data_IF_296762152620
#
_entry.id   IF_296762152620
#
_cell.length_a   1.000
_cell.length_b   1.000
_cell.length_c   1.000
_cell.angle_alpha   90.00
_cell.angle_beta   90.00
_cell.angle_gamma   90.00
#
_symmetry.space_group_name_H-M   'P 1'
#
loop_
_entity.id
_entity.type
_entity.pdbx_description
1 polymer ?
#
# COMPACT_ATOMS: atom_id res chain seq x y z
N UNK A 1 47.90 11.68 13.88
CA UNK A 1 46.85 12.80 13.16
C UNK A 1 46.46 12.04 11.94
N UNK A 2 47.33 11.81 11.13
CA UNK A 2 46.81 12.02 9.38
C UNK A 2 45.92 10.73 9.38
N UNK A 3 46.68 9.82 10.45
CA UNK A 3 45.75 8.15 10.04
C UNK A 3 44.50 7.99 10.55
N UNK A 4 44.43 9.11 12.38
CA UNK A 4 43.01 9.46 12.29
C UNK A 4 42.24 9.73 11.42
N UNK A 5 42.41 11.14 11.10
CA UNK A 5 41.57 12.08 9.94
C UNK A 5 40.95 11.10 8.62
N UNK A 6 41.72 10.24 8.22
CA UNK A 6 41.53 9.24 7.16
C UNK A 6 40.19 8.42 7.89
N UNK A 7 39.87 8.04 9.11
CA UNK A 7 39.20 7.12 10.19
C UNK A 7 37.89 7.27 10.08
N UNK A 8 37.91 9.01 10.21
CA UNK A 8 36.74 9.98 10.63
C UNK A 8 36.20 10.12 9.30
N UNK A 9 36.65 10.14 8.11
CA UNK A 9 36.55 10.52 6.86
C UNK A 9 35.94 9.35 6.64
N UNK A 10 36.31 8.32 6.43
CA UNK A 10 35.69 6.68 6.30
C UNK A 10 34.20 6.78 6.98
N UNK A 11 34.27 6.95 7.71
CA UNK A 11 32.72 6.59 9.08
C UNK A 11 31.72 7.80 8.61
N UNK A 12 32.09 8.73 8.32
CA UNK A 12 31.22 9.85 7.36
C UNK A 12 30.97 9.69 6.31
N UNK A 13 31.82 9.13 5.47
CA UNK A 13 31.61 8.46 4.08
C UNK A 13 30.42 7.65 4.28
N UNK A 14 30.57 6.61 5.42
CA UNK A 14 29.86 5.27 5.38
C UNK A 14 28.29 5.40 6.07
N UNK A 15 28.52 6.86 7.10
CA UNK A 15 26.83 7.38 7.75
C UNK A 15 25.60 7.52 6.57
N UNK A 16 26.47 7.88 5.19
CA UNK A 16 25.46 8.82 4.23
C UNK A 16 24.45 7.46 3.92
N UNK A 17 23.08 7.89 4.37
CA UNK A 17 21.91 6.63 4.08
C UNK A 17 21.31 7.73 2.60
N UNK A 18 22.00 6.85 0.98
CA UNK A 18 21.63 7.00 0.44
C UNK A 18 20.39 6.21 0.01
N UNK A 19 19.18 6.99 -0.14
CA UNK A 19 17.96 6.47 -0.60
C UNK A 19 17.44 6.19 -2.31
N UNK A 20 17.90 5.35 -2.59
CA UNK A 20 18.30 5.09 -4.34
C UNK A 20 16.71 5.30 -5.08
N UNK A 21 15.74 4.41 -4.38
CA UNK A 21 14.41 4.90 -5.02
C UNK A 21 13.23 5.86 -4.36
N UNK A 22 12.46 6.36 -5.32
CA UNK A 22 11.65 7.19 -5.22
C UNK A 22 10.17 6.43 -4.48
N UNK A 23 9.50 6.73 -3.23
CA UNK A 23 8.35 6.02 -3.10
C UNK A 23 7.55 6.50 -4.22
N UNK A 24 6.97 5.14 -4.49
CA UNK A 24 5.91 4.75 -5.44
C UNK A 24 4.34 4.90 -4.61
N UNK A 25 3.75 5.76 -4.59
CA UNK A 25 2.50 6.35 -3.75
C UNK A 25 1.34 6.86 -4.51
N UNK A 26 0.65 6.18 -4.55
CA UNK A 26 -1.20 7.03 -5.11
C UNK A 26 -1.23 8.13 -3.68
N UNK A 27 -1.22 9.43 -4.16
CA UNK A 27 -1.87 10.41 -3.51
C UNK A 27 -3.39 11.30 -3.95
N UNK A 28 -3.94 12.12 -2.67
CA UNK A 28 -4.98 12.96 -3.47
C UNK A 28 -5.69 13.40 -2.46
N UNK A 29 -5.38 14.55 -3.13
CA UNK A 29 -6.00 16.16 -2.03
C UNK A 29 -7.42 16.09 -1.74
N UNK A 30 -8.31 14.89 -2.14
CA UNK A 30 -9.61 15.07 -1.84
C UNK A 30 -10.63 13.47 -1.30
N UNK A 31 -11.53 13.44 -0.72
CA UNK A 31 -12.10 11.67 -0.41
C UNK A 31 -12.88 11.52 -1.73
N UNK A 32 -12.62 10.09 -2.05
CA UNK A 32 -13.25 9.72 -3.55
C UNK A 32 -14.55 9.60 -3.13
N UNK A 33 -15.23 10.18 -4.18
CA UNK A 33 -16.87 10.61 -4.51
C UNK A 33 -17.60 9.25 -5.21
N UNK A 34 -17.10 8.25 -5.41
CA UNK A 34 -17.20 6.74 -6.17
C UNK A 34 -16.26 5.78 -6.34
N UNK A 35 -16.63 4.52 -6.33
CA UNK A 35 -16.12 3.26 -6.01
C UNK A 35 -14.49 2.88 -6.88
N UNK A 36 -14.85 3.94 -8.18
CA UNK A 36 -13.38 4.22 -9.11
C UNK A 36 -12.44 5.13 -8.82
N UNK A 37 -12.62 5.82 -7.63
CA UNK A 37 -11.73 6.64 -6.68
C UNK A 37 -11.16 5.91 -5.72
N UNK A 38 -11.78 5.23 -5.08
CA UNK A 38 -11.68 4.58 -3.82
C UNK A 38 -10.40 4.18 -3.40
N UNK A 39 -9.25 3.64 -3.26
CA UNK A 39 -8.06 3.18 -3.14
C UNK A 39 -8.14 1.45 -2.69
N UNK A 40 -7.62 0.31 -3.73
CA UNK A 40 -7.86 -0.57 -3.21
C UNK A 40 -6.36 -1.30 -2.51
N UNK A 41 -7.01 -2.02 -1.33
CA UNK A 41 -6.26 -2.70 -0.64
C UNK A 41 -6.48 -4.32 -0.29
N UNK A 42 -5.37 -5.14 -0.31
CA UNK A 42 -6.14 -6.57 0.24
C UNK A 42 -4.99 -7.42 0.34
N UNK A 43 -4.69 -8.43 0.85
CA UNK A 43 -3.98 -9.84 1.04
C UNK A 43 -4.34 -11.25 0.20
N UNK A 44 -4.84 -10.85 -1.00
CA UNK A 44 -5.33 -12.06 -1.68
C UNK A 44 -6.51 -12.90 -1.40
N UNK A 45 -7.10 -12.70 0.04
CA UNK A 45 -8.01 -13.04 0.13
C UNK A 45 -9.39 -12.45 0.13
N UNK A 46 -8.96 -11.18 1.61
CA UNK A 46 -9.53 -9.88 1.68
C UNK A 46 -9.04 -9.11 1.24
N UNK A 47 -10.41 -8.18 0.55
CA UNK A 47 -10.01 -6.86 -0.10
C UNK A 47 -10.95 -6.00 0.75
N UNK A 48 -10.27 -4.32 0.52
CA UNK A 48 -10.95 -3.11 0.94
C UNK A 48 -10.86 -1.98 -0.09
N UNK A 49 -11.62 -1.52 -0.42
CA UNK A 49 -11.47 0.10 -0.59
C UNK A 49 -11.74 1.27 -0.13
N UNK A 50 -11.00 1.77 0.19
CA UNK A 50 -10.85 3.13 0.76
C UNK A 50 -11.35 4.38 0.28
N UNK A 51 -12.00 4.83 1.10
CA UNK A 51 -12.56 6.14 0.55
C UNK A 51 -12.28 7.36 0.91
N UNK A 52 -11.85 7.37 2.32
CA UNK A 52 -11.19 8.15 2.69
C UNK A 52 -12.15 10.07 2.92
N UNK A 53 -13.21 9.00 3.42
CA UNK A 53 -13.72 10.33 4.12
C UNK A 53 -13.66 11.17 5.55
N UNK A 54 -13.58 12.19 5.61
CA UNK A 54 -13.21 12.82 6.85
C UNK A 54 -13.87 12.48 8.09
N UNK A 55 -15.69 12.65 7.80
CA UNK A 55 -16.43 12.61 8.99
C UNK A 55 -17.12 11.28 9.19
N UNK A 56 -16.98 10.59 8.15
CA UNK A 56 -18.06 9.11 8.27
C UNK A 56 -17.21 8.67 7.05
N UNK A 57 -16.06 7.51 7.00
CA UNK A 57 -15.61 6.53 6.63
C UNK A 57 -16.42 5.66 5.69
N UNK A 58 -15.65 5.62 4.32
CA UNK A 58 -16.45 4.08 4.28
C UNK A 58 -15.67 2.98 3.64
N UNK A 59 -15.44 2.35 4.25
CA UNK A 59 -14.42 0.70 4.13
C UNK A 59 -15.47 -0.14 3.24
N UNK A 60 -15.51 -0.60 2.28
CA UNK A 60 -16.26 -1.51 1.36
C UNK A 60 -15.17 -2.77 1.54
N UNK A 61 -15.98 -3.79 1.75
CA UNK A 61 -15.07 -5.07 1.97
C UNK A 61 -15.62 -6.07 0.93
N UNK A 62 -14.19 -6.59 0.60
CA UNK A 62 -14.36 -8.07 -0.42
C UNK A 62 -14.07 -9.27 0.06
N UNK A 63 -14.45 -10.27 0.20
CA UNK A 63 -13.92 -11.11 0.42
C UNK A 63 -14.22 -12.49 -0.72
N UNK A 64 -12.84 -13.13 -1.50
CA UNK A 64 -12.48 -13.83 -2.41
C UNK A 64 -13.73 -15.09 -2.79
N UNK A 65 -14.21 -15.59 -1.98
CA UNK A 65 -14.82 -16.69 -1.81
C UNK A 65 -16.75 -16.46 -1.69
N UNK A 66 -16.69 -15.22 -1.33
CA UNK A 66 -18.10 -14.79 -1.38
C UNK A 66 -18.73 -14.39 -2.60
N UNK A 67 -19.60 -15.76 -3.19
CA UNK A 67 -20.35 -16.10 -4.21
C UNK A 67 -21.56 -16.19 -4.04
N UNK A 68 -22.40 -15.83 -5.01
CA UNK A 68 -23.59 -16.74 -5.01
C UNK A 68 -23.92 -17.59 -5.74
N UNK A 69 -24.62 -18.72 -5.10
CA UNK A 69 -24.58 -19.99 -6.06
C UNK A 69 -24.32 -20.87 -5.08
N UNK A 70 -24.23 -22.42 -5.75
CA UNK A 70 -24.19 -23.62 -5.14
C UNK A 70 -23.33 -24.83 -5.93
N UNK A 71 -22.73 -25.57 -5.43
CA UNK A 71 -22.35 -26.95 -6.51
C UNK A 71 -23.52 -26.99 -7.12
N UNK A 72 -23.38 -27.13 -8.58
CA UNK A 72 -24.79 -27.44 -9.74
C UNK A 72 -23.90 -28.61 -9.98
N UNK A 73 -24.94 -29.74 -10.66
CA UNK A 73 -24.91 -31.08 -11.46
C UNK A 73 -25.39 -30.26 -12.88
N UNK A 74 -24.31 -29.89 -13.42
CA UNK A 74 -24.13 -29.87 -14.90
C UNK A 74 -24.29 -31.18 -16.00
N UNK A 75 -24.38 -32.51 -15.34
CA UNK A 75 -25.05 -33.55 -15.81
C UNK A 75 -26.18 -33.85 -15.76
N UNK A 76 -27.40 -33.63 -16.29
CA UNK A 76 -28.85 -33.83 -16.03
C UNK A 76 -28.68 -35.71 -15.70
#
# INVERSE_FOLDING_TARGET
MKKTFHFILLFALCSVQLFAQKQLTLWYKQPARNWNEALPIGNGRIGAMIFGRPENELIQLNEQTLWSGGPVNRNP
#
